data_IF_165425609939
#
_entry.id   IF_165425609939
#
_cell.length_a   1.000
_cell.length_b   1.000
_cell.length_c   1.000
_cell.angle_alpha   90.00
_cell.angle_beta   90.00
_cell.angle_gamma   90.00
#
_symmetry.space_group_name_H-M   'P 1'
#
loop_
_entity.id
_entity.type
_entity.pdbx_description
1 polymer ?
#
# COMPACT_ATOMS: atom_id res chain seq x y z
N UNK A 1 -28.23 11.39 -12.35
CA UNK A 1 -27.30 10.03 -12.13
C UNK A 1 -25.62 10.59 -11.43
N UNK A 2 -25.68 10.19 -10.27
CA UNK A 2 -24.69 10.27 -9.43
C UNK A 2 -23.66 9.32 -9.83
N UNK A 3 -22.74 10.45 -10.13
CA UNK A 3 -21.10 9.57 -10.73
C UNK A 3 -21.28 9.01 -9.36
N UNK A 4 -20.95 7.38 -9.20
CA UNK A 4 -19.96 6.71 -8.22
C UNK A 4 -18.55 7.31 -8.34
N UNK A 5 -18.22 7.85 -8.37
CA UNK A 5 -16.95 8.03 -7.54
C UNK A 5 -16.44 6.87 -6.63
N UNK A 6 -15.81 5.72 -7.59
CA UNK A 6 -15.41 4.71 -6.29
C UNK A 6 -14.40 5.85 -5.20
N UNK A 7 -14.43 5.27 -4.44
CA UNK A 7 -13.82 5.75 -3.56
C UNK A 7 -12.07 5.36 -3.43
N UNK A 8 -11.94 4.67 -4.88
CA UNK A 8 -10.25 4.29 -5.43
C UNK A 8 -9.61 5.17 -6.30
N UNK A 9 -10.77 5.92 -6.77
CA UNK A 9 -10.41 7.68 -8.10
C UNK A 9 -9.93 8.32 -7.59
N UNK A 10 -9.09 8.12 -5.51
CA UNK A 10 -7.61 9.13 -5.86
C UNK A 10 -6.47 9.19 -6.90
N UNK A 11 -6.62 10.41 -7.58
CA UNK A 11 -5.68 10.42 -8.96
C UNK A 11 -4.46 11.15 -8.01
N UNK A 12 -4.82 11.51 -6.73
CA UNK A 12 -3.29 12.36 -6.17
C UNK A 12 -2.55 11.55 -4.29
N UNK A 13 -2.04 10.67 -5.06
CA UNK A 13 -1.57 9.81 -3.70
C UNK A 13 -0.58 10.21 -2.93
N UNK A 14 -0.66 10.85 -1.56
CA UNK A 14 0.41 11.97 -0.68
C UNK A 14 1.48 11.44 -1.17
N UNK A 15 2.63 12.23 -1.26
CA UNK A 15 4.15 12.39 -0.80
C UNK A 15 4.47 11.45 -0.10
N UNK A 16 5.36 10.33 -0.74
CA UNK A 16 6.19 9.22 0.05
C UNK A 16 7.02 10.15 1.30
N UNK A 17 6.90 10.03 3.08
CA UNK A 17 7.63 10.86 3.49
C UNK A 17 8.99 10.37 3.40
N UNK A 18 10.34 10.91 3.78
CA UNK A 18 11.47 10.30 3.63
C UNK A 18 11.74 9.17 4.97
N UNK A 19 11.07 8.46 5.71
CA UNK A 19 10.75 7.47 6.76
C UNK A 19 11.29 6.39 6.16
N UNK A 20 11.77 5.97 6.87
CA UNK A 20 12.91 4.31 6.38
C UNK A 20 11.83 3.01 6.51
N UNK A 21 10.54 3.21 7.55
CA UNK A 21 10.38 2.05 7.92
C UNK A 21 8.87 2.74 7.92
N UNK A 22 7.64 2.05 7.11
CA UNK A 22 6.00 1.97 7.32
C UNK A 22 5.12 0.93 8.10
N UNK A 23 4.02 1.46 8.82
CA UNK A 23 3.31 0.25 9.28
C UNK A 23 2.19 0.21 8.49
N UNK A 24 1.17 -0.68 9.08
CA UNK A 24 0.79 -0.99 7.99
C UNK A 24 -0.92 -0.35 7.75
N UNK A 25 -0.95 0.57 8.62
CA UNK A 25 -1.70 1.84 8.56
C UNK A 25 -1.48 2.59 7.79
N UNK A 26 0.29 3.24 8.00
CA UNK A 26 0.89 4.45 6.83
C UNK A 26 0.71 3.87 5.81
N UNK A 27 1.07 2.77 5.56
CA UNK A 27 1.28 1.94 3.57
C UNK A 27 -0.41 2.02 3.38
N UNK A 28 -1.25 1.76 4.14
CA UNK A 28 -2.64 1.91 3.86
C UNK A 28 -3.05 3.13 3.49
N UNK A 29 -2.64 4.23 4.35
CA UNK A 29 -3.12 5.49 4.21
C UNK A 29 -1.96 5.88 2.48
N UNK A 30 -0.77 6.04 2.73
CA UNK A 30 -0.30 6.27 1.58
C UNK A 30 -0.07 5.72 0.28
N UNK A 31 -1.14 4.62 -0.11
CA UNK A 31 -1.32 3.63 -1.32
C UNK A 31 -2.80 3.79 -1.49
N UNK A 32 -3.47 4.34 -0.90
CA UNK A 32 -5.31 4.48 -0.29
C UNK A 32 -5.93 2.71 -0.90
N UNK A 33 -4.97 1.75 -0.08
CA UNK A 33 -5.04 0.29 0.02
C UNK A 33 -5.67 -0.34 1.38
N UNK A 34 -6.95 -0.80 1.22
CA UNK A 34 -7.24 -1.31 2.90
C UNK A 34 -5.51 -2.36 3.70
N UNK A 35 -5.91 -2.52 4.54
CA UNK A 35 -4.64 -3.35 5.40
C UNK A 35 -4.97 -4.93 4.89
N UNK A 36 -5.86 -4.71 5.25
CA UNK A 36 -6.69 -6.64 4.58
C UNK A 36 -6.08 -6.85 3.02
N UNK A 37 -6.15 -6.29 2.34
CA UNK A 37 -5.85 -6.18 0.57
C UNK A 37 -4.16 -6.06 0.37
N UNK A 38 -3.57 -5.22 1.60
CA UNK A 38 -2.08 -5.62 1.89
C UNK A 38 -1.49 -6.54 2.25
N UNK A 39 -2.35 -7.54 3.27
CA UNK A 39 -1.65 -8.53 3.87
C UNK A 39 -2.17 -9.50 2.41
N UNK A 40 -3.10 -9.57 1.81
CA UNK A 40 -3.44 -10.24 0.40
C UNK A 40 -2.35 -10.66 -0.18
N UNK A 41 -2.01 -8.49 -1.13
CA UNK A 41 -0.67 -8.98 -1.66
C UNK A 41 0.32 -9.13 -1.22
N UNK A 42 1.10 -9.53 0.05
CA UNK A 42 1.62 -9.73 0.59
C UNK A 42 2.14 -11.42 0.35
N UNK A 43 0.33 -11.75 0.03
CA UNK A 43 0.79 -13.69 -0.23
C UNK A 43 1.05 -13.91 -1.71
N UNK A 44 0.98 -12.71 -2.94
CA UNK A 44 0.48 -12.49 -3.92
C UNK A 44 1.47 -12.18 -5.02
N UNK A 45 2.35 -11.44 -4.01
CA UNK A 45 3.50 -10.69 -4.81
C UNK A 45 4.60 -11.30 -3.78
N UNK A 46 5.35 -11.87 -3.75
CA UNK A 46 6.64 -12.70 -3.21
C UNK A 46 7.67 -11.41 -3.09
N UNK A 47 7.50 -10.15 -3.89
CA UNK A 47 8.30 -9.01 -4.29
C UNK A 47 7.60 -8.20 -3.32
N UNK A 48 6.51 -8.02 -2.47
CA UNK A 48 6.05 -7.48 -1.49
C UNK A 48 6.67 -8.29 -0.38
N UNK A 49 7.72 -7.81 -0.11
CA UNK A 49 7.99 -8.88 1.41
C UNK A 49 8.41 -7.98 2.68
N UNK A 50 7.39 -7.16 3.44
CA UNK A 50 7.76 -6.19 4.54
C UNK A 50 8.13 -6.78 6.10
N UNK A 51 9.65 -6.16 6.38
CA UNK A 51 10.15 -7.12 7.33
C UNK A 51 9.33 -7.01 8.55
N UNK A 52 9.09 -8.37 8.98
CA UNK A 52 8.93 -8.87 10.01
C UNK A 52 9.63 -8.90 11.23
N UNK A 53 9.25 -8.32 12.40
CA UNK A 53 10.17 -7.72 13.63
C UNK A 53 9.02 -8.51 14.79
N UNK A 54 10.04 -8.34 15.92
CA UNK A 54 9.61 -8.82 16.87
C UNK A 54 8.35 -8.30 17.19
N UNK A 55 6.99 -9.41 17.78
CA UNK A 55 5.31 -8.92 17.89
C UNK A 55 4.68 -8.89 16.46
N UNK A 56 5.14 -9.62 15.45
CA UNK A 56 4.54 -9.95 14.10
C UNK A 56 4.39 -8.09 13.54
N UNK A 57 4.72 -7.26 13.68
CA UNK A 57 4.93 -6.33 13.23
C UNK A 57 5.19 -6.08 11.60
N UNK A 58 4.68 -5.47 11.00
CA UNK A 58 5.33 -5.35 9.66
C UNK A 58 5.56 -3.97 9.64
N UNK A 59 7.01 -3.69 8.81
CA UNK A 59 7.16 -2.54 7.99
C UNK A 59 7.60 -2.63 7.20
N UNK A 60 7.08 -1.60 6.02
CA UNK A 60 7.28 -1.83 4.57
C UNK A 60 8.10 -0.83 4.25
N UNK A 61 8.84 -1.08 3.46
CA UNK A 61 10.26 0.09 3.22
C UNK A 61 9.95 0.97 1.90
N UNK A 62 10.42 2.19 1.43
CA UNK A 62 10.21 3.16 0.59
C UNK A 62 9.83 2.22 -0.85
N UNK A 63 10.44 1.39 -1.11
CA UNK A 63 10.59 0.46 -2.27
C UNK A 63 9.23 -0.67 -2.00
N UNK A 64 8.89 -1.13 -1.15
CA UNK A 64 7.25 -1.68 -0.92
C UNK A 64 6.20 -0.88 -1.16
N UNK A 65 6.34 0.24 -0.55
CA UNK A 65 5.49 1.65 -0.72
C UNK A 65 4.97 2.00 -2.41
N UNK A 66 6.69 2.03 -3.12
CA UNK A 66 6.42 2.37 -4.57
C UNK A 66 5.77 1.14 -5.30
N UNK A 67 6.17 -0.06 -4.76
CA UNK A 67 5.93 -1.38 -5.51
C UNK A 67 3.87 -1.55 -5.19
N UNK A 68 3.31 -1.58 -4.02
CA UNK A 68 1.97 -1.08 -3.95
C UNK A 68 1.74 -0.08 -4.49
N UNK A 69 1.81 0.85 -4.70
CA UNK A 69 1.45 1.67 -5.56
C UNK A 69 1.34 1.66 -7.19
N UNK A 70 2.52 0.52 -7.95
CA UNK A 70 2.59 0.30 -8.89
C UNK A 70 1.46 -0.68 -8.92
N UNK A 71 1.32 -1.58 -8.01
CA UNK A 71 0.35 -3.27 -8.21
C UNK A 71 -1.14 -2.21 -8.38
N UNK A 72 -1.31 -1.12 -7.62
CA UNK A 72 -2.05 -0.81 -7.01
C UNK A 72 -2.88 -0.20 -8.95
N UNK A 73 -1.61 0.57 -9.45
CA UNK A 73 -2.37 1.26 -10.93
C UNK A 73 -2.31 -0.12 -11.83
N UNK A 74 -1.74 -1.21 -12.18
CA UNK A 74 -1.64 -2.60 -12.84
C UNK A 74 -3.15 -2.52 -12.54
N UNK A 75 -3.67 -2.50 -11.46
CA UNK A 75 -4.84 -3.57 -11.31
C UNK A 75 -6.27 -2.82 -11.22
N UNK A 76 -5.97 -1.69 -11.45
CA UNK A 76 -7.41 -0.49 -10.88
C UNK A 76 -7.47 0.38 -12.22
N UNK A 77 -6.18 0.50 -13.13
CA UNK A 77 -5.87 0.98 -14.74
C UNK A 77 -6.49 0.23 -15.96
#
# INVERSE_FOLDING_TARGET
MQARKRPEDIEELPAIPGKRYFTIGEASELCAVKPHVLRYWEQEFPRLSPVKRRGNRRYYQREDIELIRRIRTLLYD
#
